data_IF_746417777706
#
_entry.id   IF_746417777706
#
_cell.length_a   1.000
_cell.length_b   1.000
_cell.length_c   1.000
_cell.angle_alpha   90.00
_cell.angle_beta   90.00
_cell.angle_gamma   90.00
#
_symmetry.space_group_name_H-M   'P 1'
#
loop_
_entity.id
_entity.type
_entity.pdbx_description
1 polymer ?
#
# COMPACT_ATOMS: atom_id res chain seq x y z
N UNK A 1 18.20 -16.73 -10.90
CA UNK A 1 17.53 -16.16 -9.63
C UNK A 1 15.92 -17.30 -9.65
N UNK A 2 15.56 -18.32 -9.29
CA UNK A 2 14.49 -18.94 -9.09
C UNK A 2 13.03 -17.96 -8.96
N UNK A 3 12.29 -18.57 -9.87
CA UNK A 3 10.65 -17.69 -9.62
C UNK A 3 10.38 -17.21 -8.41
N UNK A 4 10.80 -16.27 -7.58
CA UNK A 4 10.22 -15.86 -6.37
C UNK A 4 9.02 -15.38 -7.00
N UNK A 5 7.51 -15.43 -6.93
CA UNK A 5 6.76 -15.16 -6.80
C UNK A 5 6.06 -13.29 -6.21
N UNK A 6 6.74 -12.78 -7.47
CA UNK A 6 6.38 -11.12 -6.76
C UNK A 6 5.25 -10.58 -6.84
N UNK A 7 4.53 -10.18 -5.88
CA UNK A 7 3.29 -9.16 -6.54
C UNK A 7 3.82 -7.90 -5.42
N UNK A 8 3.50 -7.37 -6.54
CA UNK A 8 3.55 -5.24 -6.16
C UNK A 8 2.61 -4.91 -5.06
N UNK A 9 1.22 -5.79 -5.67
CA UNK A 9 0.36 -4.97 -5.43
C UNK A 9 -0.97 -6.64 -5.30
N UNK A 10 -2.14 -6.82 -3.90
CA UNK A 10 -2.81 -7.43 -4.01
C UNK A 10 -4.41 -6.80 -4.10
N UNK A 11 -5.15 -7.47 -4.29
CA UNK A 11 -6.75 -6.80 -4.51
C UNK A 11 -7.61 -8.25 -4.53
N UNK A 12 -8.83 -7.76 -3.81
CA UNK A 12 -10.26 -8.61 -3.89
C UNK A 12 -10.89 -7.93 -4.98
N UNK A 13 -11.01 -7.03 -5.40
CA UNK A 13 -11.58 -6.32 -6.74
C UNK A 13 -11.95 -4.87 -5.96
N UNK A 14 -12.30 -4.68 -4.71
CA UNK A 14 -12.68 -3.31 -4.12
C UNK A 14 -11.41 -2.62 -3.27
N UNK A 15 -10.72 -3.34 -2.62
CA UNK A 15 -9.29 -2.85 -2.03
C UNK A 15 -8.33 -3.21 -2.75
N UNK A 16 -6.90 -2.19 -2.96
CA UNK A 16 -5.55 -2.64 -3.11
C UNK A 16 -5.10 -2.53 -1.87
N UNK A 17 -4.43 -3.30 -1.93
CA UNK A 17 -3.19 -3.42 -0.75
C UNK A 17 -1.54 -3.39 -1.32
N UNK A 18 -1.08 -2.44 -0.99
CA UNK A 18 0.59 -2.57 -1.55
C UNK A 18 1.39 -2.20 -0.54
N UNK A 19 2.56 -2.01 -0.30
CA UNK A 19 3.73 -1.95 1.02
C UNK A 19 2.98 -0.80 1.73
N UNK A 20 3.63 0.53 1.03
CA UNK A 20 3.83 2.08 1.08
C UNK A 20 2.58 2.83 0.56
N UNK A 21 1.59 2.07 -0.34
CA UNK A 21 0.65 3.05 -0.58
C UNK A 21 0.66 3.83 -2.12
N UNK A 22 -0.53 4.19 -2.91
CA UNK A 22 -0.29 4.59 -3.81
C UNK A 22 -0.77 6.06 -4.20
N UNK A 23 0.08 6.81 -4.23
CA UNK A 23 -0.23 8.31 -4.73
C UNK A 23 -0.67 8.17 -6.00
N UNK A 24 -1.62 9.50 -6.25
CA UNK A 24 -2.50 9.52 -7.54
C UNK A 24 -1.42 10.14 -8.66
N UNK A 25 -0.64 11.41 -8.18
CA UNK A 25 0.62 11.58 -8.82
C UNK A 25 1.50 11.03 -9.07
N UNK A 26 2.20 9.97 -7.85
CA UNK A 26 3.25 8.35 -9.29
C UNK A 26 2.21 7.52 -10.07
N UNK A 27 0.81 7.18 -9.57
CA UNK A 27 0.29 6.34 -10.75
C UNK A 27 -0.01 7.37 -12.16
N UNK A 28 -0.30 9.00 -12.22
CA UNK A 28 -0.39 9.48 -13.45
C UNK A 28 0.94 9.47 -14.19
N UNK A 29 1.96 9.81 -13.29
CA UNK A 29 3.58 9.84 -14.10
C UNK A 29 3.61 8.63 -14.82
N UNK A 30 3.48 7.78 -14.47
CA UNK A 30 3.83 6.44 -14.95
C UNK A 30 2.91 5.95 -15.28
N UNK A 31 1.53 5.83 -15.60
CA UNK A 31 0.52 5.37 -16.30
C UNK A 31 -0.44 6.25 -16.64
N UNK A 32 -0.15 7.47 -16.76
CA UNK A 32 -1.01 8.60 -17.38
C UNK A 32 -2.48 8.76 -17.00
N UNK A 33 -3.09 9.97 -17.25
CA UNK A 33 -4.05 10.74 -16.49
C UNK A 33 -5.48 9.42 -16.82
N UNK A 34 -5.35 7.79 -17.20
CA UNK A 34 -6.23 7.37 -17.41
C UNK A 34 -5.84 6.44 -15.86
N UNK A 35 -5.02 6.83 -15.11
CA UNK A 35 -4.83 6.52 -13.75
C UNK A 35 -5.71 6.26 -12.89
N UNK A 36 -6.20 8.02 -13.14
CA UNK A 36 -7.53 8.28 -12.01
C UNK A 36 -8.88 8.10 -12.50
N UNK A 37 -9.23 7.17 -12.09
CA UNK A 37 -10.88 6.17 -11.92
C UNK A 37 -10.54 4.67 -12.12
N UNK A 38 -9.30 3.97 -12.49
CA UNK A 38 -9.00 2.72 -12.42
C UNK A 38 -9.99 2.18 -11.43
N UNK A 39 -10.17 0.94 -11.92
CA UNK A 39 -10.36 -0.07 -10.81
C UNK A 39 -9.50 -0.44 -9.99
N UNK A 40 -9.92 -1.40 -9.01
CA UNK A 40 -8.88 -1.90 -7.96
C UNK A 40 -7.66 -3.02 -8.84
N UNK A 41 -8.71 -3.98 -8.93
CA UNK A 41 -8.17 -4.79 -9.77
C UNK A 41 -6.71 -4.57 -11.41
N UNK A 42 -7.62 -3.59 -11.97
CA UNK A 42 -6.79 -2.90 -13.04
C UNK A 42 -5.44 -1.92 -12.69
N UNK A 43 -5.72 -1.53 -11.10
CA UNK A 43 -4.38 -0.70 -10.68
C UNK A 43 -3.39 -2.19 -10.43
N UNK A 44 -3.88 -3.31 -9.69
CA UNK A 44 -2.64 -4.48 -9.40
C UNK A 44 -2.25 -5.26 -10.23
N UNK A 45 -3.18 -5.20 -11.77
CA UNK A 45 -2.52 -5.93 -12.39
C UNK A 45 -1.95 -5.22 -13.29
N UNK A 46 -1.33 -4.19 -13.51
CA UNK A 46 -0.76 -2.74 -14.23
C UNK A 46 0.78 -3.27 -12.86
N UNK A 47 0.23 -3.06 -11.95
CA UNK A 47 1.43 -3.38 -10.86
C UNK A 47 2.17 -4.56 -11.20
N UNK A 48 1.68 -5.33 -10.72
CA UNK A 48 2.05 -6.53 -10.67
C UNK A 48 3.02 -7.20 -12.18
N UNK A 49 2.31 -6.24 -12.95
CA UNK A 49 3.41 -6.32 -14.70
C UNK A 49 5.02 -5.63 -14.05
N UNK A 50 4.93 -4.19 -13.46
CA UNK A 50 6.04 -3.76 -13.58
C UNK A 50 7.17 -4.54 -13.58
N UNK A 51 7.48 -5.95 -13.28
CA UNK A 51 8.66 -6.56 -12.85
C UNK A 51 9.36 -6.99 -14.30
N UNK A 52 8.06 -7.09 -15.47
CA UNK A 52 8.07 -7.48 -16.62
C UNK A 52 8.99 -6.56 -17.10
N UNK A 53 8.90 -5.27 -17.14
CA UNK A 53 9.42 -3.98 -18.00
C UNK A 53 10.71 -3.98 -17.68
N UNK A 54 11.64 -3.50 -18.62
CA UNK A 54 13.13 -3.21 -18.36
C UNK A 54 12.62 -1.38 -17.87
N UNK A 55 13.63 -0.91 -16.41
CA UNK A 55 13.21 0.35 -16.28
C UNK A 55 12.11 0.63 -14.86
N UNK A 56 11.52 -0.50 -14.96
CA UNK A 56 10.05 -0.44 -14.06
C UNK A 56 10.28 -0.93 -12.73
N UNK A 57 11.16 -1.48 -12.20
CA UNK A 57 12.25 -1.56 -11.18
C UNK A 57 12.79 -0.53 -10.52
N UNK A 58 13.30 0.32 -11.21
CA UNK A 58 13.74 1.50 -10.93
C UNK A 58 12.94 2.35 -9.84
N UNK A 59 11.70 2.46 -11.03
CA UNK A 59 10.89 3.18 -10.88
C UNK A 59 10.01 3.17 -9.74
N UNK A 60 9.89 1.63 -9.01
CA UNK A 60 9.39 0.96 -8.43
C UNK A 60 10.26 1.76 -6.48
N UNK A 61 11.94 1.07 -6.81
CA UNK A 61 12.62 1.31 -6.17
C UNK A 61 12.96 2.74 -5.63
N UNK A 62 12.89 3.90 -6.75
CA UNK A 62 13.31 4.95 -6.20
C UNK A 62 12.57 6.32 -6.76
N UNK A 63 11.22 5.72 -6.69
CA UNK A 63 10.10 7.02 -6.40
C UNK A 63 9.83 6.92 -4.74
N UNK A 64 9.89 7.99 -4.37
CA UNK A 64 9.65 8.12 -2.22
C UNK A 64 8.22 8.24 -2.83
N UNK A 65 7.51 8.31 -3.53
CA UNK A 65 5.79 8.45 -3.86
C UNK A 65 5.02 7.14 -4.15
N UNK A 66 5.69 6.26 -4.19
CA UNK A 66 5.71 4.90 -4.94
C UNK A 66 4.87 4.09 -3.92
N UNK A 67 4.59 2.93 -4.29
CA UNK A 67 3.91 1.54 -4.04
C UNK A 67 4.93 0.53 -2.55
N UNK A 68 6.07 1.09 -3.09
CA UNK A 68 7.12 0.73 -1.67
C UNK A 68 7.79 1.66 -0.86
N UNK A 69 7.45 3.34 -0.88
CA UNK A 69 8.34 3.85 0.18
C UNK A 69 6.87 5.32 0.35
N UNK A 70 5.71 5.52 -0.06
CA UNK A 70 4.75 6.69 -0.11
C UNK A 70 4.70 6.41 1.87
N UNK A 71 4.19 7.75 1.77
CA UNK A 71 4.15 7.82 3.14
C UNK A 71 3.57 8.40 3.78
N UNK A 72 2.07 8.46 4.82
CA UNK A 72 1.37 9.75 5.27
C UNK A 72 2.02 11.13 5.03
N UNK A 73 1.46 12.05 4.66
CA UNK A 73 1.64 13.22 4.54
C UNK A 73 2.11 12.98 2.97
N UNK A 74 2.56 12.52 2.33
CA UNK A 74 2.62 12.84 0.51
C UNK A 74 1.95 13.81 0.06
N UNK A 75 0.61 13.49 0.67
CA UNK A 75 -0.63 13.53 0.31
C UNK A 75 -1.13 12.94 -1.02
N UNK A 76 -2.35 13.09 -1.59
CA UNK A 76 -2.96 13.15 -3.17
C UNK A 76 -3.22 11.87 -3.52
N UNK A 77 -3.51 10.66 -2.06
CA UNK A 77 -4.43 9.56 -2.44
C UNK A 77 -5.89 9.47 -2.96
N UNK A 78 -5.91 8.40 -4.09
CA UNK A 78 -7.27 8.59 -4.40
C UNK A 78 -8.16 8.23 -3.62
N UNK A 79 -8.93 8.94 -2.91
CA UNK A 79 -10.18 8.40 -2.21
C UNK A 79 -11.40 8.28 -2.44
N UNK A 80 -11.15 7.40 -3.65
CA UNK A 80 -11.92 6.73 -4.28
C UNK A 80 -12.24 5.19 -4.36
N UNK A 81 -10.46 5.22 -3.96
CA UNK A 81 -9.70 3.50 -4.03
C UNK A 81 -9.52 3.21 -2.40
N UNK A 82 -9.92 2.33 -1.93
CA UNK A 82 -9.69 1.41 -0.65
C UNK A 82 -8.44 1.00 -0.95
N UNK A 83 -7.78 2.12 0.12
CA UNK A 83 -6.04 1.30 -0.14
C UNK A 83 -5.81 0.78 1.39
N UNK A 84 -4.47 -0.19 1.44
CA UNK A 84 -4.12 -0.66 2.18
C UNK A 84 -2.84 -0.65 2.53
N UNK A 85 -1.94 -0.32 3.38
CA UNK A 85 -0.55 -0.15 3.29
C UNK A 85 -0.03 -0.57 4.71
N UNK A 86 1.13 -1.47 5.03
CA UNK A 86 1.96 -1.53 5.69
C UNK A 86 3.16 -0.55 5.68
N UNK A 87 4.55 -0.50 5.58
CA UNK A 87 5.97 0.68 5.39
C UNK A 87 6.10 1.57 6.63
N UNK A 88 4.92 2.22 6.74
CA UNK A 88 4.88 3.27 8.25
C UNK A 88 4.27 2.96 9.39
N UNK A 89 5.39 2.31 10.75
CA UNK A 89 4.76 2.03 11.63
C UNK A 89 3.83 2.78 12.53
N UNK A 90 2.98 2.41 12.68
CA UNK A 90 1.63 3.22 13.52
C UNK A 90 1.10 2.62 14.69
N UNK A 91 0.95 3.52 15.83
CA UNK A 91 -0.06 2.89 17.04
C UNK A 91 -0.92 1.92 17.10
N UNK A 92 -1.49 1.63 16.29
CA UNK A 92 -2.63 0.83 15.78
C UNK A 92 -2.79 1.03 14.75
N UNK A 93 -3.57 -0.41 13.69
CA UNK A 93 -4.65 0.04 12.40
C UNK A 93 -5.64 0.69 12.40
N UNK A 94 -5.63 2.39 11.26
CA UNK A 94 -6.63 2.79 11.36
C UNK A 94 -6.14 3.57 10.13
N UNK A 95 -7.34 4.21 9.62
CA UNK A 95 -7.37 5.32 8.33
C UNK A 95 -7.08 6.73 8.60
N UNK A 96 -5.42 6.88 7.73
CA UNK A 96 -4.60 8.21 7.86
C UNK A 96 -4.95 8.88 6.60
N UNK A 97 -5.39 9.81 6.25
CA UNK A 97 -5.34 11.07 5.31
C UNK A 97 -5.98 9.90 3.67
N UNK A 98 -6.70 8.97 4.20
CA UNK A 98 -7.66 8.18 3.26
C UNK A 98 -6.78 7.08 3.05
N UNK A 99 -5.88 6.23 3.36
CA UNK A 99 -5.25 4.85 3.51
C UNK A 99 -5.11 4.32 5.01
N UNK A 100 -6.00 3.18 4.86
CA UNK A 100 -5.26 2.24 5.48
C UNK A 100 -4.40 1.74 6.04
N UNK A 101 -3.45 2.07 7.25
CA UNK A 101 -2.02 1.55 7.81
C UNK A 101 -2.28 0.61 8.53
N UNK A 102 -1.30 -0.69 8.34
CA UNK A 102 -1.53 -1.59 9.29
C UNK A 102 -0.11 -2.41 10.13
N UNK A 103 0.74 -1.55 9.54
CA UNK A 103 2.35 -1.62 10.24
C UNK A 103 2.52 -1.67 11.60
N UNK A 104 1.95 -2.17 12.48
CA UNK A 104 1.80 -2.63 13.83
C UNK A 104 2.87 -3.43 14.90
N UNK A 105 3.37 -4.07 13.78
CA UNK A 105 4.44 -5.09 14.01
C UNK A 105 6.01 -4.48 14.44
N UNK A 106 5.98 -3.38 14.02
CA UNK A 106 7.55 -2.45 13.65
C UNK A 106 8.30 -2.19 15.25
N UNK A 107 9.45 -1.88 14.80
CA UNK A 107 10.31 -1.49 15.48
C UNK A 107 11.11 -0.11 15.55
N UNK A 108 11.67 0.69 16.52
CA UNK A 108 12.38 1.89 16.06
C UNK A 108 13.80 1.36 16.18
N UNK A 109 14.60 1.99 15.66
CA UNK A 109 15.72 2.43 15.83
C UNK A 109 16.92 1.66 16.52
N UNK A 110 16.11 1.88 17.37
CA UNK A 110 17.25 0.58 19.14
C UNK A 110 16.12 -0.15 19.53
N UNK A 111 15.47 -0.76 18.75
CA UNK A 111 14.53 -2.01 18.76
C UNK A 111 13.11 -1.96 20.08
N UNK A 112 13.13 -0.45 20.40
CA UNK A 112 11.92 -0.56 20.93
C UNK A 112 10.50 -0.82 19.86
N UNK A 113 10.04 -1.81 20.65
CA UNK A 113 8.47 -1.78 19.77
C UNK A 113 7.52 -0.65 19.33
N UNK A 114 7.11 -0.79 18.45
CA UNK A 114 6.21 0.21 17.53
C UNK A 114 4.81 -0.29 17.25
N UNK A 115 3.61 -0.34 17.99
CA UNK A 115 2.21 -0.79 17.37
C UNK A 115 2.28 -1.28 18.88
N UNK A 116 0.42 -1.90 18.74
CA UNK A 116 -0.44 -2.69 19.49
C UNK A 116 -0.29 -3.93 18.96
N UNK A 117 0.13 -4.19 18.07
CA UNK A 117 0.55 -5.70 17.18
C UNK A 117 -1.31 -6.02 16.76
N UNK A 118 -2.02 -5.08 16.87
CA UNK A 118 -3.32 -5.43 15.74
C UNK A 118 -3.27 -5.88 14.45
N UNK A 119 -3.92 -6.17 14.12
CA UNK A 119 -4.85 -6.38 12.80
C UNK A 119 -5.47 -5.56 12.26
N UNK A 120 -5.34 -5.52 10.67
CA UNK A 120 -6.48 -5.21 9.82
C UNK A 120 -7.77 -6.17 9.16
N UNK A 121 -9.19 -6.09 9.37
CA UNK A 121 -9.92 -7.25 9.14
C UNK A 121 -10.54 -6.66 7.53
N UNK A 122 -10.50 -7.28 7.06
CA UNK A 122 -11.40 -6.58 5.62
C UNK A 122 -12.68 -8.09 5.60
N UNK A 123 -13.44 -7.48 5.87
CA UNK A 123 -15.51 -8.44 5.60
C UNK A 123 -16.54 -7.45 4.72
N UNK A 124 -17.55 -8.28 5.02
CA UNK A 124 -18.46 -7.37 4.27
C UNK A 124 -19.16 -6.39 4.44
N UNK A 125 -18.52 -6.06 5.70
CA UNK A 125 -18.77 -4.36 6.42
C UNK A 125 -17.98 -3.31 5.96
N UNK A 126 -16.82 -3.74 5.55
CA UNK A 126 -15.81 -3.02 5.75
C UNK A 126 -14.22 -3.46 5.97
N UNK A 127 -13.46 -2.04 6.37
CA UNK A 127 -12.28 -2.41 7.38
C UNK A 127 -12.36 -1.79 8.43
N UNK A 128 -11.94 -2.74 10.08
CA UNK A 128 -11.95 -2.98 10.71
C UNK A 128 -10.70 -3.10 11.27
N UNK A 129 -10.06 -2.24 12.68
CA UNK A 129 -9.19 -2.61 13.15
C UNK A 129 -9.26 -3.41 14.56
N UNK A 130 -8.40 -4.41 14.41
CA UNK A 130 -8.97 -5.31 15.77
C UNK A 130 -7.54 -5.39 16.44
N UNK A 131 -7.43 -4.96 17.88
CA UNK A 131 -6.73 -5.38 18.45
C UNK A 131 -5.96 -6.56 18.83
N UNK A 132 -4.82 -6.45 19.60
CA UNK A 132 -4.39 -8.23 19.64
C UNK A 132 -5.08 -8.39 21.11
N UNK A 133 -5.28 -9.81 21.02
CA UNK A 133 -5.50 -9.70 22.48
C UNK A 133 -4.57 -10.89 23.03
N UNK A 134 -4.33 -10.25 24.23
CA UNK A 134 -2.86 -11.00 24.99
C UNK A 134 -3.46 -12.07 25.98
#
# INVERSE_FOLDING_TARGET
MKDIPTRIAWTDGTIVATHAGLTRRWGIRRFGHAWTGMTADRIAARLNRLPDRPGSLAALYMDDDGPLWARPGHGDYDGRLTQVSGHTPVPSAGNVEGVWLCDTFSTMPDGTPIGDRGMLLADGAGLHAIPYAR
#
